data_IF_683042956857
#
_entry.id   IF_683042956857
#
_cell.length_a   1.000
_cell.length_b   1.000
_cell.length_c   1.000
_cell.angle_alpha   90.00
_cell.angle_beta   90.00
_cell.angle_gamma   90.00
#
_symmetry.space_group_name_H-M   'P 1'
#
loop_
_entity.id
_entity.type
_entity.pdbx_description
1 polymer ?
#
# COMPACT_ATOMS: atom_id res chain seq x y z
N UNK A 1 10.03 -11.09 -5.96
CA UNK A 1 8.59 -10.56 -6.83
C UNK A 1 9.25 -9.84 -8.26
N UNK A 2 8.93 -10.42 -9.00
CA UNK A 2 9.26 -9.74 -10.31
C UNK A 2 8.31 -8.09 -10.68
N UNK A 3 9.17 -7.20 -11.73
CA UNK A 3 8.57 -6.44 -11.70
C UNK A 3 8.50 -5.24 -10.51
N UNK A 4 8.95 -5.01 -9.53
CA UNK A 4 8.73 -4.26 -8.73
C UNK A 4 9.14 -3.03 -9.06
N UNK A 5 10.64 -2.91 -9.28
CA UNK A 5 11.47 -1.76 -9.42
C UNK A 5 10.75 -0.91 -10.75
N UNK A 6 10.60 -1.82 -11.49
CA UNK A 6 9.83 -1.54 -13.09
C UNK A 6 8.55 -0.41 -12.68
N UNK A 7 8.07 -1.35 -11.76
CA UNK A 7 6.48 -0.26 -11.52
C UNK A 7 6.56 0.63 -10.38
N UNK A 8 7.66 0.44 -9.79
CA UNK A 8 7.90 1.56 -8.68
C UNK A 8 8.48 2.94 -9.46
N UNK A 9 9.63 2.75 -10.37
CA UNK A 9 9.75 3.41 -11.02
C UNK A 9 8.79 4.11 -12.26
N UNK A 10 7.51 3.46 -12.89
CA UNK A 10 6.52 3.83 -13.45
C UNK A 10 5.60 5.12 -12.55
N UNK A 11 5.30 5.04 -11.42
CA UNK A 11 4.83 5.45 -10.28
C UNK A 11 5.54 6.53 -9.83
N UNK A 12 6.86 6.08 -9.55
CA UNK A 12 7.72 8.39 -9.21
C UNK A 12 7.48 8.91 -10.21
N UNK A 13 7.02 8.84 -11.80
CA UNK A 13 7.16 9.94 -12.72
C UNK A 13 6.25 11.13 -12.21
N UNK A 14 7.32 12.26 -12.84
CA UNK A 14 5.89 13.82 -12.26
C UNK A 14 5.05 13.98 -12.54
N UNK A 15 4.46 13.44 -13.56
CA UNK A 15 3.03 13.51 -13.70
C UNK A 15 2.22 11.89 -13.61
N UNK A 16 3.03 11.62 -12.78
CA UNK A 16 1.97 10.27 -12.08
C UNK A 16 0.62 10.53 -11.08
N UNK A 17 -0.41 10.19 -11.07
CA UNK A 17 -1.61 10.47 -9.82
C UNK A 17 -1.34 10.22 -8.93
N UNK A 18 -0.41 8.96 -8.51
CA UNK A 18 -0.01 8.19 -7.56
C UNK A 18 1.43 8.47 -7.05
N UNK A 19 1.55 8.29 -5.89
CA UNK A 19 2.77 8.88 -5.48
C UNK A 19 2.91 6.94 -4.35
N UNK A 20 4.52 7.25 -4.21
CA UNK A 20 4.88 5.62 -3.54
C UNK A 20 4.88 5.56 -2.55
N UNK A 21 4.57 5.70 -1.51
CA UNK A 21 4.82 5.88 0.00
C UNK A 21 5.37 4.06 0.84
N UNK A 22 5.81 4.75 2.14
CA UNK A 22 5.67 3.11 3.04
C UNK A 22 5.06 3.23 4.06
N UNK A 23 4.17 2.30 4.28
CA UNK A 23 3.70 1.91 5.80
C UNK A 23 4.45 0.78 6.68
N UNK A 24 5.31 0.55 7.44
CA UNK A 24 5.84 -0.57 7.83
C UNK A 24 6.14 0.07 9.35
N UNK A 25 6.28 -1.54 9.93
CA UNK A 25 6.84 -1.34 11.20
C UNK A 25 8.02 -1.35 11.58
N UNK A 26 9.09 -1.30 10.90
CA UNK A 26 10.23 -1.55 10.38
C UNK A 26 10.56 0.32 10.94
N UNK A 27 11.67 0.59 11.58
CA UNK A 27 11.94 1.99 12.05
C UNK A 27 12.21 2.76 10.65
N UNK A 28 12.32 3.72 10.69
CA UNK A 28 12.73 4.66 9.24
C UNK A 28 13.84 4.52 8.96
N UNK A 29 14.92 4.31 9.47
CA UNK A 29 16.73 3.56 9.42
C UNK A 29 16.46 2.50 8.71
N UNK A 30 16.04 1.42 9.54
CA UNK A 30 16.15 0.24 9.23
C UNK A 30 15.31 -0.39 7.49
N UNK A 31 13.99 0.52 7.42
CA UNK A 31 13.54 0.81 6.13
C UNK A 31 14.71 1.63 4.97
N UNK A 32 14.82 2.61 4.91
CA UNK A 32 15.60 3.19 4.03
C UNK A 32 16.84 2.05 4.03
N UNK A 33 17.84 1.53 5.07
CA UNK A 33 18.94 0.66 4.65
C UNK A 33 18.18 -0.38 3.92
N UNK A 34 17.55 -1.20 4.32
CA UNK A 34 16.66 -2.34 3.38
C UNK A 34 16.84 -1.96 2.20
N UNK A 35 15.99 -0.90 1.87
CA UNK A 35 15.50 -0.22 0.22
C UNK A 35 16.94 0.03 -0.65
N UNK A 36 17.88 0.79 0.44
CA UNK A 36 18.86 1.21 -0.07
C UNK A 36 19.88 -0.12 -0.85
N UNK A 37 19.71 -1.55 0.39
CA UNK A 37 20.43 -2.60 -0.59
C UNK A 37 19.93 -3.42 -1.68
N UNK A 38 18.83 -3.18 -2.12
CA UNK A 38 17.48 -3.15 -3.31
C UNK A 38 17.71 -2.65 -4.20
N UNK A 39 18.54 -1.03 -4.22
CA UNK A 39 18.14 -0.14 -5.43
C UNK A 39 16.67 0.59 -4.81
N UNK A 40 15.99 0.59 -4.09
CA UNK A 40 14.46 0.92 -4.32
C UNK A 40 14.22 1.82 -3.84
N UNK A 41 15.05 2.68 -2.78
CA UNK A 41 15.00 3.56 -1.70
C UNK A 41 14.37 5.17 -2.61
N UNK A 42 15.09 4.87 -3.74
CA UNK A 42 14.91 6.45 -4.45
C UNK A 42 13.43 6.99 -5.37
N UNK A 43 12.58 5.23 -5.14
CA UNK A 43 11.42 5.47 -5.67
C UNK A 43 10.05 5.83 -4.85
N UNK A 44 10.23 5.93 -3.51
CA UNK A 44 9.36 6.44 -2.13
C UNK A 44 9.54 7.67 -1.75
N UNK A 45 8.37 8.57 -1.42
CA UNK A 45 8.37 9.23 -0.88
C UNK A 45 8.39 9.18 0.45
N UNK A 46 9.49 9.72 1.55
CA UNK A 46 9.66 9.77 3.00
C UNK A 46 9.13 9.81 3.64
N UNK A 47 8.38 11.87 3.27
CA UNK A 47 8.17 12.57 3.62
C UNK A 47 6.23 12.35 3.89
N UNK A 48 5.53 11.48 3.33
CA UNK A 48 4.33 10.99 3.41
C UNK A 48 4.45 9.12 3.93
N UNK A 49 5.88 8.81 4.22
CA UNK A 49 6.05 7.82 4.96
C UNK A 49 5.43 7.55 5.96
N UNK A 50 5.41 6.18 6.47
CA UNK A 50 4.77 5.67 8.01
C UNK A 50 5.56 4.61 8.65
N UNK A 51 6.45 4.88 9.16
CA UNK A 51 7.46 4.34 10.21
C UNK A 51 6.79 3.66 11.47
N UNK A 52 7.05 2.53 12.31
CA UNK A 52 7.22 1.88 13.31
C UNK A 52 7.38 2.96 14.30
N UNK A 53 8.20 3.44 14.37
CA UNK A 53 8.57 4.89 15.82
C UNK A 53 7.24 5.24 16.13
N UNK A 54 6.18 5.39 15.33
CA UNK A 54 5.48 5.57 15.43
C UNK A 54 4.55 5.05 16.70
N UNK A 55 4.25 4.06 16.06
CA UNK A 55 3.89 2.51 17.22
C UNK A 55 4.15 1.10 16.70
N UNK A 56 3.64 0.47 17.65
CA UNK A 56 4.00 -1.07 17.52
C UNK A 56 2.71 -1.62 16.39
N UNK A 57 1.52 -1.00 17.18
CA UNK A 57 0.38 -1.65 16.10
C UNK A 57 0.17 -1.06 14.58
N UNK A 58 0.25 -1.75 13.94
CA UNK A 58 0.24 -1.46 12.34
C UNK A 58 -0.99 -1.01 12.11
N UNK A 59 -2.07 -1.08 12.61
CA UNK A 59 -3.57 -0.39 12.30
C UNK A 59 -3.69 1.12 12.40
N UNK A 60 -3.06 1.32 13.65
CA UNK A 60 -2.55 2.77 13.91
C UNK A 60 -1.69 3.12 12.89
N UNK A 61 -0.63 2.84 12.50
CA UNK A 61 0.26 3.41 11.50
C UNK A 61 -0.86 4.04 10.40
N UNK A 62 -1.97 3.21 9.49
CA UNK A 62 -2.84 2.93 8.66
C UNK A 62 -3.66 4.45 9.55
N UNK A 63 -4.19 4.30 10.37
CA UNK A 63 -4.71 5.54 10.84
C UNK A 63 -3.99 6.88 10.74
N UNK A 64 -2.87 7.19 11.03
CA UNK A 64 -1.13 8.29 11.30
C UNK A 64 -1.76 8.50 9.66
N UNK A 65 -1.33 7.78 9.03
CA UNK A 65 -1.39 7.85 7.25
C UNK A 65 -2.42 8.31 6.97
N UNK A 66 -3.53 7.64 7.22
CA UNK A 66 -4.73 8.91 6.53
C UNK A 66 -4.81 10.02 7.21
N UNK A 67 -4.59 10.34 9.11
CA UNK A 67 -5.13 11.40 9.49
C UNK A 67 -3.92 12.96 8.49
N UNK A 68 -2.60 11.79 8.36
CA UNK A 68 -1.84 13.03 7.33
C UNK A 68 -2.11 13.54 6.04
N UNK A 69 -3.17 12.73 5.62
CA UNK A 69 -3.71 12.92 4.06
C UNK A 69 -4.91 13.98 4.29
N UNK A 70 -5.70 13.61 5.30
CA UNK A 70 -6.90 14.35 5.80
C UNK A 70 -6.23 16.06 6.15
N UNK A 71 -5.28 16.05 7.48
CA UNK A 71 -4.49 17.19 7.32
C UNK A 71 -3.88 18.36 6.59
N UNK A 72 -3.89 18.00 5.18
CA UNK A 72 -3.66 18.03 3.75
C UNK A 72 -4.40 18.31 2.96
N UNK A 73 -5.69 17.75 3.10
CA UNK A 73 -6.92 18.02 2.47
C UNK A 73 -8.17 17.51 2.98
N UNK A 74 -9.05 18.28 4.16
CA UNK A 74 -9.79 18.08 4.77
C UNK A 74 -11.13 16.74 4.13
N UNK A 75 -11.25 16.76 2.53
CA UNK A 75 -12.27 16.21 1.97
C UNK A 75 -11.46 14.77 1.85
N UNK A 76 -9.99 14.63 2.09
CA UNK A 76 -9.63 13.22 1.74
C UNK A 76 -10.53 11.69 2.01
N UNK A 77 -10.59 11.33 1.25
CA UNK A 77 -11.20 9.51 1.94
C UNK A 77 -10.28 8.12 1.82
N UNK A 78 -10.48 7.58 2.61
CA UNK A 78 -9.52 6.22 3.07
C UNK A 78 -9.13 5.82 1.57
N UNK A 79 -10.38 5.98 0.35
CA UNK A 79 -9.82 5.42 -0.79
C UNK A 79 -8.84 5.80 -1.83
N UNK A 80 -8.17 7.23 -1.52
CA UNK A 80 -7.21 8.05 -1.81
C UNK A 80 -6.00 7.14 -1.22
N UNK A 81 -5.80 6.60 -0.41
CA UNK A 81 -4.59 5.47 0.64
C UNK A 81 -4.85 4.08 -0.63
N UNK A 82 -4.34 3.81 -1.36
CA UNK A 82 -5.03 2.05 -1.84
C UNK A 82 -3.24 1.47 -0.93
N UNK A 83 -3.62 0.20 -0.23
CA UNK A 83 -2.89 -0.20 0.31
C UNK A 83 -2.26 -1.83 -0.57
N UNK A 84 -1.04 -1.88 -0.88
CA UNK A 84 -0.52 -2.84 -1.59
C UNK A 84 0.49 -3.78 -0.59
N UNK A 85 -0.03 -4.97 -0.42
CA UNK A 85 0.73 -5.86 0.16
C UNK A 85 0.56 -7.24 -0.12
N UNK A 86 0.91 -8.66 0.61
CA UNK A 86 1.13 -9.70 0.52
C UNK A 86 0.77 -10.31 1.72
N UNK A 87 0.14 -9.95 3.04
CA UNK A 87 -0.12 -10.36 3.75
C UNK A 87 -1.41 -10.14 4.62
N UNK A 88 -2.01 -11.03 5.30
CA UNK A 88 -3.56 -10.49 6.10
C UNK A 88 -2.92 -9.61 6.64
N UNK A 89 -2.31 -9.25 7.64
CA UNK A 89 -2.08 -7.80 8.00
C UNK A 89 -2.20 -6.46 7.66
N UNK A 90 -1.58 -6.31 6.42
CA UNK A 90 -1.90 -5.35 5.61
C UNK A 90 -2.93 -4.92 5.14
N UNK A 91 -3.89 -6.42 4.97
CA UNK A 91 -5.27 -6.04 4.46
C UNK A 91 -5.87 -5.60 5.87
N UNK A 92 -5.78 -6.00 7.19
CA UNK A 92 -6.24 -5.43 8.65
C UNK A 92 -5.83 -3.90 8.63
N UNK A 93 -4.88 -3.38 8.22
CA UNK A 93 -4.43 -1.95 8.22
C UNK A 93 -5.30 -1.32 7.07
N UNK A 94 -5.09 -1.56 6.23
CA UNK A 94 -6.36 -0.87 5.25
C UNK A 94 -7.68 -0.79 5.96
N UNK A 95 -8.34 -1.91 6.27
CA UNK A 95 -9.96 -2.16 6.29
C UNK A 95 -9.97 -1.34 7.88
N UNK A 96 -8.85 -0.77 8.85
CA UNK A 96 -9.13 -0.06 10.02
C UNK A 96 -9.18 1.47 9.53
N UNK A 97 -9.07 1.58 8.69
CA UNK A 97 -9.47 2.66 7.88
C UNK A 97 -10.54 2.92 6.62
N UNK A 98 -10.67 1.81 6.76
CA UNK A 98 -11.76 1.37 5.82
C UNK A 98 -11.31 1.52 3.85
N UNK A 99 -9.52 1.74 3.49
CA UNK A 99 -8.88 2.04 2.66
C UNK A 99 -9.06 0.36 1.62
N UNK A 100 -9.21 0.96 0.47
CA UNK A 100 -8.54 -0.81 -0.70
C UNK A 100 -7.26 -1.33 0.26
N UNK A 101 -7.37 -2.51 0.10
CA UNK A 101 -6.09 -3.59 -0.07
C UNK A 101 -5.58 -4.43 -1.44
N UNK A 102 -5.04 -4.21 -1.91
CA UNK A 102 -4.65 -4.71 -2.86
C UNK A 102 -3.67 -5.82 -2.68
N UNK A 103 -3.96 -7.19 -2.38
CA UNK A 103 -2.83 -8.17 -2.13
C UNK A 103 -1.99 -9.29 -3.67
N UNK A 104 -0.34 -9.03 -3.77
CA UNK A 104 0.46 -9.77 -4.37
C UNK A 104 1.19 -11.23 -3.40
N UNK A 105 0.59 -12.29 -4.71
CA UNK A 105 0.52 -13.30 -3.65
C UNK A 105 2.07 -14.22 -4.29
N UNK A 106 3.05 -13.30 -5.58
CA UNK A 106 4.02 -14.00 -5.54
C UNK A 106 5.57 -13.69 -4.11
N UNK A 107 5.53 -14.40 -4.02
CA UNK A 107 6.77 -14.75 -2.90
C UNK A 107 6.19 -14.40 -1.54
N UNK A 108 4.58 -14.04 -1.13
CA UNK A 108 4.42 -14.20 0.02
C UNK A 108 3.95 -15.32 1.20
N UNK A 109 4.02 -16.36 0.13
CA UNK A 109 3.90 -18.24 0.93
C UNK A 109 2.57 -17.83 1.34
N UNK A 110 1.29 -16.99 1.30
CA UNK A 110 0.19 -17.27 1.39
C UNK A 110 -0.52 -17.45 0.05
N UNK A 111 -2.15 -17.71 0.21
CA UNK A 111 -2.87 -19.05 -0.73
C UNK A 111 -4.20 -17.67 -0.58
N UNK A 112 -5.02 -17.96 -1.73
CA UNK A 112 -6.33 -16.66 -1.45
C UNK A 112 -6.79 -17.08 -0.44
N UNK A 113 -7.00 -17.96 -0.43
CA UNK A 113 -8.31 -18.74 1.32
C UNK A 113 -7.32 -18.29 2.41
N UNK A 114 -6.26 -18.04 2.86
CA UNK A 114 -5.80 -17.57 3.57
C UNK A 114 -6.52 -15.90 4.04
N UNK A 115 -6.89 -15.45 2.83
CA UNK A 115 -7.32 -13.62 3.15
C UNK A 115 -8.55 -14.11 3.18
N UNK A 116 -9.83 -15.00 3.23
CA UNK A 116 -11.06 -15.30 3.63
C UNK A 116 -11.85 -14.37 5.04
N UNK A 117 -11.04 -14.13 5.31
CA UNK A 117 -11.18 -13.64 6.92
C UNK A 117 -11.20 -12.42 6.97
N UNK A 118 -10.27 -11.48 6.24
CA UNK A 118 -9.61 -10.38 6.22
C UNK A 118 -10.42 -9.73 5.02
N UNK A 119 -10.64 -10.46 4.02
CA UNK A 119 -11.30 -9.54 2.98
C UNK A 119 -10.77 -8.17 2.23
N UNK A 120 -9.49 -8.82 1.29
CA UNK A 120 -8.88 -7.75 0.68
C UNK A 120 -10.02 -7.35 -0.57
N UNK A 121 -9.45 -5.95 -0.53
CA UNK A 121 -10.39 -5.50 -1.99
C UNK A 121 -9.86 -6.38 -3.39
N UNK A 122 -8.44 -6.40 -3.70
CA UNK A 122 -8.61 -7.60 -4.92
C UNK A 122 -7.60 -8.24 -4.14
N UNK A 123 -6.93 -9.83 -4.92
CA UNK A 123 -5.91 -10.36 -5.37
C UNK A 123 -5.80 -10.54 -5.99
N UNK A 124 -4.12 -10.45 -7.03
CA UNK A 124 -3.46 -11.16 -7.73
C UNK A 124 -2.48 -12.16 -7.84
N UNK A 125 -1.98 -12.47 -8.33
CA UNK A 125 -1.02 -13.58 -8.22
C UNK A 125 0.40 -12.82 -8.49
N UNK A 126 0.74 -11.67 -8.96
CA UNK A 126 1.74 -11.32 -9.72
C UNK A 126 1.56 -9.78 -9.67
N UNK A 127 2.48 -8.92 -9.98
CA UNK A 127 2.65 -7.58 -10.79
C UNK A 127 2.60 -7.46 -12.18
N UNK A 128 1.45 -7.03 -12.80
CA UNK A 128 1.64 -7.08 -14.42
C UNK A 128 2.60 -6.67 -14.90
N UNK A 129 2.98 -7.21 -15.88
CA UNK A 129 4.64 -7.00 -17.06
C UNK A 129 4.16 -5.27 -17.43
N UNK A 130 3.20 -4.86 -17.72
CA UNK A 130 2.46 -3.44 -18.45
C UNK A 130 2.23 -2.89 -16.75
N UNK A 131 2.90 -1.57 -16.03
CA UNK A 131 2.50 -0.86 -15.19
C UNK A 131 1.39 -0.32 -15.47
N UNK A 132 1.10 -0.17 -16.86
CA UNK A 132 -0.33 0.63 -16.99
C UNK A 132 -1.91 -0.17 -16.70
N UNK A 133 -1.37 -1.05 -16.94
CA UNK A 133 -2.44 -2.27 -15.99
C UNK A 133 -2.38 -2.24 -14.55
N UNK A 134 -1.93 -1.87 -13.87
CA UNK A 134 -2.25 -2.03 -12.44
C UNK A 134 -2.50 -0.56 -12.34
N UNK A 135 -2.11 0.80 -12.84
CA UNK A 135 -2.52 1.77 -12.73
C UNK A 135 -4.16 2.09 -13.34
N UNK A 136 -4.95 1.11 -14.38
CA UNK A 136 -6.30 0.69 -14.69
C UNK A 136 -6.88 0.90 -13.15
N UNK A 137 -5.82 -1.05 -12.44
CA UNK A 137 -6.34 -1.63 -11.75
C UNK A 137 -6.51 -0.46 -10.07
N UNK A 138 -5.35 0.26 -9.94
CA UNK A 138 -5.66 1.36 -8.85
C UNK A 138 -6.53 2.20 -8.88
N UNK A 139 -7.20 3.27 -10.53
CA UNK A 139 -8.49 3.22 -10.77
C UNK A 139 -9.68 2.99 -10.60
N UNK A 140 -9.97 1.91 -10.67
CA UNK A 140 -11.12 1.18 -10.28
C UNK A 140 -10.71 1.20 -8.76
N UNK A 141 -9.72 0.90 -8.02
CA UNK A 141 -10.29 0.64 -6.02
C UNK A 141 -10.28 1.97 -5.96
N UNK A 142 -9.98 3.21 -7.06
CA UNK A 142 -10.56 4.95 -6.32
C UNK A 142 -12.37 4.83 -6.08
N UNK A 143 -12.85 3.94 -6.86
CA UNK A 143 -14.43 3.80 -6.09
C UNK A 143 -14.76 2.59 -5.31
N UNK A 144 -13.61 2.36 -4.64
CA UNK A 144 -14.30 1.78 -3.17
C UNK A 144 -14.83 2.40 -2.32
N UNK A 145 -16.04 1.58 -1.54
CA UNK A 145 -16.52 2.53 -0.77
C UNK A 145 -16.35 2.13 0.82
N UNK A 146 -15.84 0.91 0.66
CA UNK A 146 -15.26 0.45 2.58
C UNK A 146 -16.26 -0.80 1.96
N UNK A 147 -15.92 -1.62 2.68
CA UNK A 147 -17.14 -3.28 2.85
C UNK A 147 -17.69 -2.77 4.31
N UNK A 148 -19.10 -1.48 4.05
CA UNK A 148 -20.02 -1.75 4.78
C UNK A 148 -20.87 -2.43 4.47
N UNK A 149 -20.29 -3.79 5.13
CA UNK A 149 -21.27 -4.46 5.12
C UNK A 149 -21.56 -4.99 6.72
N UNK A 150 -22.48 -4.42 6.83
CA UNK A 150 -23.17 -4.78 8.34
C UNK A 150 -23.27 -6.09 8.64
#
# INVERSE_FOLDING_TARGET
>A
MKNVEKTLQYFCQPNSRYCNCLLTGNTSTGAHLKLQHCGLDQYFNHEHSVFGEISENREMLAKVAFHRLYMQNEQAKPNELIFIGDTPNDVRCANAIGAPCLIILEGSGYKPEDFAEVKPWKIIDCLPDDSKQLELLLDEAASYTGGQNA
#
